data_IF_362350836450
#
_entry.id   IF_362350836450
#
_cell.length_a   1.000
_cell.length_b   1.000
_cell.length_c   1.000
_cell.angle_alpha   90.00
_cell.angle_beta   90.00
_cell.angle_gamma   90.00
#
_symmetry.space_group_name_H-M   'P 1'
#
loop_
_entity.id
_entity.type
_entity.pdbx_description
1 polymer ?
#
# COMPACT_ATOMS: atom_id res chain seq x y z
N UNK A 1 1.36 -33.82 -11.84
CA UNK A 1 2.58 -32.82 -11.11
C UNK A 1 3.76 -33.28 -11.51
N UNK A 2 5.28 -33.21 -11.82
CA UNK A 2 6.12 -34.25 -12.00
C UNK A 2 6.48 -33.79 -10.44
N UNK A 3 7.26 -35.17 -10.06
CA UNK A 3 7.89 -35.24 -8.87
C UNK A 3 9.48 -35.11 -9.27
N UNK A 4 9.90 -33.74 -9.08
CA UNK A 4 11.43 -33.20 -9.31
C UNK A 4 12.13 -34.49 -8.02
N UNK A 5 11.82 -34.48 -6.95
CA UNK A 5 12.88 -35.48 -6.14
C UNK A 5 12.83 -36.89 -6.67
N UNK A 6 12.44 -37.39 -7.68
CA UNK A 6 12.15 -39.06 -8.23
C UNK A 6 11.84 -38.61 -9.55
N UNK A 7 12.23 -37.32 -10.16
CA UNK A 7 12.69 -37.72 -11.36
C UNK A 7 13.98 -38.17 -12.40
N UNK A 8 14.57 -38.63 -13.08
CA UNK A 8 15.91 -39.38 -13.52
C UNK A 8 15.93 -38.91 -15.02
N UNK A 9 15.23 -38.54 -15.74
CA UNK A 9 15.48 -38.46 -17.26
C UNK A 9 15.68 -36.88 -17.03
N UNK A 10 17.21 -36.96 -17.85
CA UNK A 10 17.76 -35.71 -17.75
C UNK A 10 17.15 -34.49 -19.07
N UNK A 11 16.64 -34.86 -20.20
CA UNK A 11 15.77 -33.86 -20.59
C UNK A 11 14.99 -33.00 -20.24
N UNK A 12 13.79 -33.52 -18.88
CA UNK A 12 12.63 -33.67 -18.40
C UNK A 12 12.74 -32.43 -17.46
N UNK A 13 14.14 -32.77 -16.54
CA UNK A 13 15.24 -32.02 -16.13
C UNK A 13 15.41 -30.59 -16.36
N UNK A 14 16.22 -30.95 -17.67
CA UNK A 14 16.98 -29.66 -18.12
C UNK A 14 15.68 -28.65 -18.46
N UNK A 15 14.12 -29.39 -19.46
CA UNK A 15 13.00 -28.40 -18.89
C UNK A 15 12.84 -28.03 -17.94
N UNK A 16 12.47 -28.51 -16.55
CA UNK A 16 12.05 -28.09 -16.05
C UNK A 16 12.98 -26.95 -15.27
N UNK A 17 14.56 -27.24 -15.38
CA UNK A 17 15.39 -26.44 -15.40
C UNK A 17 15.41 -24.73 -15.37
N UNK A 18 15.57 -24.88 -17.11
CA UNK A 18 14.87 -23.49 -17.77
C UNK A 18 13.97 -23.26 -17.51
N UNK A 19 12.52 -23.64 -17.33
CA UNK A 19 11.52 -22.94 -16.94
C UNK A 19 11.49 -22.23 -15.74
N UNK A 20 11.99 -23.21 -14.44
CA UNK A 20 12.57 -22.30 -13.09
C UNK A 20 13.77 -20.95 -13.34
N UNK A 21 14.58 -21.01 -13.80
CA UNK A 21 15.55 -20.08 -14.13
C UNK A 21 14.73 -18.62 -14.85
N UNK A 22 13.71 -19.48 -15.84
CA UNK A 22 12.77 -18.25 -16.07
C UNK A 22 11.59 -17.24 -15.26
N UNK A 23 11.06 -18.58 -14.47
CA UNK A 23 10.22 -17.79 -13.44
C UNK A 23 11.37 -17.10 -12.74
N UNK A 24 12.45 -17.76 -12.02
CA UNK A 24 13.05 -16.89 -10.95
C UNK A 24 13.42 -15.42 -11.39
N UNK A 25 13.66 -15.48 -12.60
CA UNK A 25 14.60 -14.19 -13.58
C UNK A 25 12.96 -12.94 -12.70
N UNK A 26 11.64 -13.40 -13.74
CA UNK A 26 10.68 -13.05 -13.79
C UNK A 26 10.36 -12.30 -12.06
N UNK A 27 10.51 -13.21 -11.27
CA UNK A 27 10.17 -13.36 -9.84
C UNK A 27 10.95 -12.20 -9.16
N UNK A 28 12.62 -12.36 -9.40
CA UNK A 28 13.25 -11.12 -9.11
C UNK A 28 13.08 -9.99 -9.68
N UNK A 29 12.77 -9.91 -10.90
CA UNK A 29 11.90 -8.62 -11.61
C UNK A 29 11.27 -7.90 -10.98
N UNK A 30 9.69 -9.01 -10.36
CA UNK A 30 8.65 -8.50 -9.90
C UNK A 30 9.03 -7.73 -8.41
N UNK A 31 10.14 -8.72 -7.94
CA UNK A 31 10.66 -7.95 -6.80
C UNK A 31 11.40 -7.04 -6.14
N UNK A 32 11.76 -6.91 -7.13
CA UNK A 32 12.71 -5.14 -7.27
C UNK A 32 11.56 -4.46 -7.50
N UNK A 33 10.74 -4.38 -8.21
CA UNK A 33 9.63 -3.25 -8.97
C UNK A 33 8.80 -3.12 -7.70
N UNK A 34 8.55 -4.36 -6.94
CA UNK A 34 7.51 -3.84 -5.75
C UNK A 34 8.55 -3.28 -4.51
N UNK A 35 9.56 -3.83 -4.39
CA UNK A 35 10.37 -3.26 -3.21
C UNK A 35 10.58 -1.61 -3.87
N UNK A 36 11.11 -1.35 -4.81
CA UNK A 36 10.79 -0.07 -5.71
C UNK A 36 9.41 0.78 -5.17
N UNK A 37 8.17 0.01 -5.27
CA UNK A 37 7.39 0.90 -5.05
C UNK A 37 6.75 0.85 -3.99
N UNK A 38 7.29 -0.04 -2.56
CA UNK A 38 6.85 0.00 -1.27
C UNK A 38 7.84 0.95 -1.09
N UNK A 39 9.42 1.21 -1.29
CA UNK A 39 10.10 1.82 -0.62
C UNK A 39 9.44 3.62 -0.99
N UNK A 40 9.07 3.73 -2.78
CA UNK A 40 8.24 4.81 -2.76
C UNK A 40 7.30 5.25 -1.85
N UNK A 41 6.08 4.46 -1.54
CA UNK A 41 4.99 4.55 -1.05
C UNK A 41 4.90 4.69 0.61
N UNK A 42 6.24 3.87 0.96
CA UNK A 42 6.61 4.24 2.70
C UNK A 42 7.33 5.16 2.44
N UNK A 43 7.94 5.81 1.95
CA UNK A 43 8.61 7.19 1.61
C UNK A 43 9.82 6.74 2.29
N UNK A 44 10.48 6.12 2.12
CA UNK A 44 12.16 5.70 2.51
C UNK A 44 12.15 6.20 3.94
N UNK A 45 12.08 5.11 5.20
CA UNK A 45 11.77 5.63 6.81
C UNK A 45 12.07 6.17 7.21
N UNK A 46 11.09 7.42 7.67
CA UNK A 46 11.07 8.75 7.97
C UNK A 46 12.49 8.89 8.48
N UNK A 47 13.00 7.71 9.39
CA UNK A 47 14.58 7.95 10.06
C UNK A 47 15.48 8.13 9.38
N UNK A 48 15.59 6.86 8.11
CA UNK A 48 16.75 6.38 6.72
C UNK A 48 17.06 7.71 6.64
N UNK A 49 15.72 8.70 5.62
CA UNK A 49 15.92 9.67 5.20
C UNK A 49 15.96 10.67 5.74
N UNK A 50 15.99 10.67 7.03
CA UNK A 50 16.21 12.02 8.15
C UNK A 50 17.61 12.12 8.28
N UNK A 51 18.57 10.74 8.45
CA UNK A 51 19.82 10.18 8.66
C UNK A 51 20.21 10.77 7.10
N UNK A 52 20.22 10.49 5.78
CA UNK A 52 20.52 10.79 4.73
C UNK A 52 20.37 12.36 4.92
N UNK A 53 19.41 13.01 4.90
CA UNK A 53 19.55 14.35 5.02
C UNK A 53 20.59 15.23 5.61
N UNK A 54 20.88 14.57 7.37
CA UNK A 54 21.97 14.59 8.00
C UNK A 54 23.41 14.63 7.58
N UNK A 55 23.33 13.65 6.97
CA UNK A 55 24.92 13.15 6.00
C UNK A 55 24.92 14.27 4.93
N UNK A 56 23.92 14.90 3.94
CA UNK A 56 24.36 15.68 2.91
C UNK A 56 24.05 16.78 3.75
N UNK A 57 23.74 17.42 4.82
CA UNK A 57 23.54 18.69 4.79
C UNK A 57 25.36 18.94 5.35
N UNK A 58 25.68 17.93 6.09
CA UNK A 58 27.12 17.82 6.70
C UNK A 58 27.98 17.93 5.64
N UNK A 59 27.60 17.45 4.54
CA UNK A 59 29.12 17.23 3.71
C UNK A 59 28.72 18.57 2.49
N UNK A 60 27.37 19.10 2.41
CA UNK A 60 27.42 20.58 1.57
C UNK A 60 27.94 21.70 3.07
N UNK A 61 28.29 21.47 4.02
CA UNK A 61 28.09 22.56 4.99
C UNK A 61 30.07 22.19 4.70
N UNK A 62 30.55 21.29 4.49
CA UNK A 62 31.77 20.96 4.70
C UNK A 62 32.60 21.41 3.13
N UNK A 63 31.84 21.94 2.37
CA UNK A 63 32.10 22.19 1.24
C UNK A 63 32.05 23.56 0.71
N UNK A 64 30.68 24.03 1.38
CA UNK A 64 30.56 25.34 1.44
C UNK A 64 31.81 25.82 2.19
N UNK A 65 32.27 25.63 3.45
CA UNK A 65 32.90 26.28 3.79
C UNK A 65 34.40 25.83 3.53
N UNK A 66 35.17 24.65 2.40
CA UNK A 66 36.41 24.86 1.87
C UNK A 66 36.09 25.94 0.55
N UNK A 67 34.80 26.12 0.19
CA UNK A 67 35.09 27.02 -1.57
C UNK A 67 34.70 28.30 -0.55
N UNK A 68 33.78 28.52 0.54
CA UNK A 68 33.73 30.13 0.85
C UNK A 68 33.83 30.54 2.56
N UNK A 69 34.66 29.72 3.07
CA UNK A 69 35.15 29.65 4.23
C UNK A 69 36.44 30.64 4.80
N UNK A 70 37.21 30.47 3.38
CA UNK A 70 38.55 31.35 3.51
C UNK A 70 38.11 32.73 2.28
N UNK A 71 37.43 32.84 1.82
CA UNK A 71 36.08 34.28 1.18
C UNK A 71 35.41 34.80 2.11
N UNK A 72 35.63 34.93 3.14
CA UNK A 72 35.21 36.10 4.39
C UNK A 72 35.75 37.33 4.22
N UNK A 73 35.26 37.91 2.99
CA UNK A 73 35.49 39.24 2.87
C UNK A 73 34.10 40.02 3.31
N UNK A 74 33.79 40.41 4.35
CA UNK A 74 33.07 41.25 4.61
C UNK A 74 32.71 42.24 4.27
N UNK A 75 32.01 42.66 3.01
CA UNK A 75 31.80 43.54 1.99
C UNK A 75 30.36 44.30 2.80
N UNK A 76 30.34 45.68 2.82
CA UNK A 76 28.95 45.93 3.37
C UNK A 76 27.68 46.16 2.57
N UNK A 77 26.83 46.06 3.17
CA UNK A 77 25.33 45.58 2.13
C UNK A 77 24.93 47.27 1.51
N UNK A 78 24.64 47.01 0.60
CA UNK A 78 24.10 47.78 -0.51
C UNK A 78 23.00 47.04 -1.12
N UNK A 79 21.73 48.06 -0.37
CA UNK A 79 20.15 48.18 -0.94
C UNK A 79 19.29 46.74 -1.75
N UNK A 80 18.14 46.38 -0.63
CA UNK A 80 17.29 45.27 -0.46
C UNK A 80 16.73 45.59 -2.20
N UNK A 81 16.53 44.39 -2.80
CA UNK A 81 15.22 44.58 -4.07
C UNK A 81 14.20 44.23 -3.74
N UNK A 82 13.16 44.56 -4.13
CA UNK A 82 11.26 43.94 -3.99
C UNK A 82 11.46 42.57 -3.96
N UNK A 83 10.83 42.00 -3.04
CA UNK A 83 10.31 40.70 -3.17
C UNK A 83 8.94 40.73 -3.94
N UNK A 84 8.85 39.79 -5.42
CA UNK A 84 7.70 39.75 -5.74
C UNK A 84 6.61 39.11 -5.30
N UNK A 85 5.84 39.11 -5.10
CA UNK A 85 4.41 38.49 -4.64
C UNK A 85 3.94 37.19 -5.79
N UNK A 86 3.98 35.99 -5.64
CA UNK A 86 3.97 34.87 -5.90
C UNK A 86 2.23 34.70 -6.06
N UNK A 87 2.14 34.57 -7.17
CA UNK A 87 0.37 34.55 -7.67
C UNK A 87 0.22 32.83 -6.76
N UNK A 88 -1.41 32.88 -6.71
CA UNK A 88 -2.15 31.86 -6.08
C UNK A 88 -1.98 30.51 -7.08
N UNK A 89 -1.60 29.54 -6.51
CA UNK A 89 -1.80 28.20 -6.98
C UNK A 89 -2.72 27.75 -6.88
N UNK A 90 -3.39 27.05 -8.39
CA UNK A 90 -4.28 26.70 -8.33
C UNK A 90 -4.66 25.11 -9.19
N UNK A 91 -4.00 24.74 -7.36
CA UNK A 91 -3.94 22.97 -7.70
C UNK A 91 -5.65 22.42 -8.04
N UNK A 92 -5.65 21.24 -8.36
CA UNK A 92 -6.92 20.45 -8.39
C UNK A 92 -7.08 19.45 -7.63
N UNK A 93 -8.39 19.58 -6.74
CA UNK A 93 -8.82 18.96 -5.94
C UNK A 93 -8.41 17.37 -6.02
N UNK A 94 -8.79 16.61 -5.40
CA UNK A 94 -8.50 15.45 -5.07
C UNK A 94 -9.52 14.17 -6.49
N UNK A 95 -9.09 14.21 -7.65
CA UNK A 95 -9.35 13.22 -8.52
C UNK A 95 -10.58 12.70 -7.83
N UNK A 96 -11.67 12.03 -8.40
CA UNK A 96 -12.99 10.95 -8.39
C UNK A 96 -12.42 9.69 -8.57
N UNK A 97 -12.27 8.77 -8.01
CA UNK A 97 -11.95 7.50 -8.53
C UNK A 97 -13.25 6.26 -8.47
N UNK A 98 -13.58 6.72 -9.98
CA UNK A 98 -14.73 5.77 -10.61
C UNK A 98 -14.72 4.85 -10.75
N UNK A 99 -13.79 3.98 -10.41
CA UNK A 99 -13.43 2.47 -10.65
C UNK A 99 -13.68 1.46 -9.88
N UNK A 100 -13.77 1.97 -8.88
CA UNK A 100 -13.42 1.13 -7.40
C UNK A 100 -14.93 0.37 -7.00
N UNK A 101 -14.26 -1.10 -6.62
CA UNK A 101 -15.77 -1.98 -6.64
C UNK A 101 -16.15 -1.27 -4.59
N UNK A 102 -17.15 -1.29 -5.23
CA UNK A 102 -17.77 -0.28 -3.85
C UNK A 102 -18.30 -1.26 -2.85
N UNK A 103 -18.56 -1.71 -1.60
CA UNK A 103 -18.53 -2.65 -0.30
C UNK A 103 -19.82 -1.86 0.49
N UNK A 104 -20.94 -1.85 0.54
CA UNK A 104 -21.80 -1.34 1.37
C UNK A 104 -22.12 -2.37 2.65
N UNK A 105 -21.66 -1.67 3.84
CA UNK A 105 -21.50 -1.79 4.74
C UNK A 105 -22.53 -1.26 6.10
N UNK A 106 -23.80 -1.95 6.62
CA UNK A 106 -24.51 -1.16 7.27
C UNK A 106 -24.41 -1.59 8.76
N UNK A 107 -24.03 -0.22 9.91
CA UNK A 107 -23.85 -0.40 10.86
C UNK A 107 -24.55 -0.09 11.94
N UNK A 108 -25.21 -0.70 12.36
CA UNK A 108 -26.22 -0.92 13.36
C UNK A 108 -25.92 -0.61 14.70
N UNK A 109 -26.55 0.07 15.57
CA UNK A 109 -26.28 0.17 17.00
C UNK A 109 -26.24 -1.29 17.20
N UNK A 110 -25.42 -1.12 18.70
CA UNK A 110 -25.56 -2.06 19.85
C UNK A 110 -26.51 -3.01 20.58
N UNK A 111 -27.57 -3.65 20.77
CA UNK A 111 -28.77 -3.94 21.72
C UNK A 111 -28.84 -3.32 22.33
N UNK A 112 -27.95 -2.98 23.65
CA UNK A 112 -27.83 -2.12 24.41
C UNK A 112 -27.38 -0.74 24.73
N UNK A 113 -27.00 -0.30 23.48
CA UNK A 113 -26.78 1.19 23.02
C UNK A 113 -28.58 1.38 22.10
N UNK A 114 -29.21 0.77 21.81
CA UNK A 114 -30.44 0.67 21.51
C UNK A 114 -32.05 1.46 22.39
N UNK A 115 -31.48 1.91 23.54
CA UNK A 115 -32.17 2.66 24.48
C UNK A 115 -32.08 4.09 24.55
N UNK A 116 -33.38 4.46 24.77
CA UNK A 116 -33.08 6.53 24.82
C UNK A 116 -32.18 6.42 26.34
N UNK A 117 -31.71 7.11 26.32
CA UNK A 117 -31.27 8.07 27.85
C UNK A 117 -32.22 8.97 28.85
N UNK A 118 -32.94 9.63 27.96
CA UNK A 118 -33.88 9.96 28.52
C UNK A 118 -35.31 9.84 29.11
N UNK A 119 -35.86 9.02 28.19
CA UNK A 119 -36.81 8.48 28.63
C UNK A 119 -36.73 6.46 28.81
N UNK A 120 -35.88 6.06 28.34
CA UNK A 120 -35.75 4.58 28.96
C UNK A 120 -36.36 3.84 27.35
N UNK A 121 -37.14 4.78 26.27
CA UNK A 121 -37.82 3.82 25.70
C UNK A 121 -36.55 3.53 24.50
N UNK A 122 -36.83 2.06 24.01
CA UNK A 122 -36.65 1.34 22.46
C UNK A 122 -36.56 2.48 21.87
N UNK A 123 -35.05 2.96 20.95
CA UNK A 123 -34.57 3.42 19.57
C UNK A 123 -35.14 2.40 18.86
N UNK A 124 -35.97 3.20 17.42
CA UNK A 124 -36.79 2.92 16.60
C UNK A 124 -35.93 3.20 15.39
N UNK A 125 -35.85 2.66 14.16
CA UNK A 125 -35.10 3.03 13.01
C UNK A 125 -35.87 4.62 12.57
N UNK A 126 -35.09 5.35 12.09
CA UNK A 126 -35.70 6.29 11.34
C UNK A 126 -36.09 6.18 9.63
N UNK A 127 -36.44 5.14 9.39
CA UNK A 127 -36.80 5.09 7.90
C UNK A 127 -35.37 4.89 7.51
N UNK A 128 -35.37 5.54 5.96
CA UNK A 128 -34.24 5.34 4.73
C UNK A 128 -33.50 6.47 5.55
N UNK A 129 -33.22 7.43 6.86
CA UNK A 129 -32.21 7.95 7.45
C UNK A 129 -30.68 7.30 8.31
N UNK A 130 -29.89 7.87 7.30
CA UNK A 130 -28.60 7.29 7.38
C UNK A 130 -27.59 8.38 7.76
N UNK A 131 -26.43 8.13 8.30
CA UNK A 131 -25.38 8.76 8.18
C UNK A 131 -24.48 7.98 7.35
N UNK A 132 -24.13 8.56 5.99
CA UNK A 132 -22.97 8.03 5.37
C UNK A 132 -22.00 8.29 5.45
N UNK A 133 -20.87 6.96 4.83
CA UNK A 133 -19.09 7.81 5.15
C UNK A 133 -18.65 6.47 4.30
N UNK A 134 -18.00 7.18 3.31
CA UNK A 134 -17.44 7.20 2.53
C UNK A 134 -15.89 6.11 2.70
N UNK A 135 -15.06 4.99 2.75
CA UNK A 135 -13.73 4.57 3.24
C UNK A 135 -13.27 4.13 1.75
N UNK A 136 -11.79 4.32 1.61
CA UNK A 136 -10.87 3.71 0.30
C UNK A 136 -9.92 2.80 0.80
N UNK A 137 -10.11 1.38 1.08
CA UNK A 137 -9.23 0.85 1.69
C UNK A 137 -8.56 0.12 0.74
N UNK A 138 -6.78 -0.30 0.63
CA UNK A 138 -6.36 -1.16 -0.19
C UNK A 138 -6.80 -2.97 0.06
N UNK A 139 -7.08 -3.92 -0.53
CA UNK A 139 -6.95 -5.29 -0.61
C UNK A 139 -5.78 -5.54 -1.03
N UNK A 140 -5.02 -6.52 -0.74
CA UNK A 140 -4.05 -6.90 -1.29
C UNK A 140 -3.79 -7.99 -2.44
N UNK A 141 -3.57 -9.07 -2.97
CA UNK A 141 -3.90 -10.11 -3.54
C UNK A 141 -4.24 -11.25 -2.91
N UNK A 142 -5.16 -11.57 -2.47
CA UNK A 142 -5.49 -12.81 -2.09
C UNK A 142 -5.83 -14.11 -2.61
N UNK A 143 -5.40 -15.18 -2.55
CA UNK A 143 -5.29 -16.54 -2.76
C UNK A 143 -6.08 -17.16 -1.46
N UNK A 144 -7.17 -18.01 -2.19
CA UNK A 144 -8.18 -18.95 -1.32
C UNK A 144 -8.22 -20.88 -1.71
N UNK A 145 -8.10 -21.52 -0.88
CA UNK A 145 -8.04 -22.43 -1.06
C UNK A 145 -9.60 -23.13 -0.92
N UNK A 146 -10.02 -23.32 -2.13
CA UNK A 146 -11.13 -24.01 -2.32
C UNK A 146 -11.21 -25.97 -2.01
N UNK A 147 -11.36 -25.97 -0.40
CA UNK A 147 -11.47 -27.59 -0.62
C UNK A 147 -13.18 -27.67 -0.75
N UNK A 148 -13.35 -28.67 -1.72
CA UNK A 148 -14.86 -29.04 -1.83
C UNK A 148 -14.74 -30.38 -1.42
N UNK A 149 -15.57 -30.87 -0.23
CA UNK A 149 -15.72 -32.09 -0.01
C UNK A 149 -17.00 -32.86 -0.85
N UNK A 150 -17.21 -33.80 -1.28
CA UNK A 150 -18.04 -34.11 -1.79
C UNK A 150 -18.80 -35.48 -0.70
N UNK A 151 -20.15 -35.31 -0.33
CA UNK A 151 -20.58 -36.30 0.61
C UNK A 151 -21.22 -37.43 0.06
N UNK A 152 -20.64 -38.46 0.53
CA UNK A 152 -20.78 -40.10 -0.23
C UNK A 152 -22.49 -39.96 0.45
N UNK A 153 -23.00 -40.89 -0.82
CA UNK A 153 -24.23 -41.06 0.13
C UNK A 153 -24.47 -42.74 -0.64
N UNK A 154 -24.96 -43.88 0.23
CA UNK A 154 -25.33 -45.30 -0.06
C UNK A 154 -27.24 -45.22 0.12
N UNK A 155 -27.65 -46.40 -0.45
CA UNK A 155 -28.64 -46.22 -0.40
C UNK A 155 -28.68 -47.69 0.70
N UNK A 156 -29.51 -47.88 1.43
CA UNK A 156 -29.80 -49.02 2.60
C UNK A 156 -29.88 -50.04 1.95
N UNK A 157 -30.10 -50.39 0.43
CA UNK A 157 -30.48 -51.38 -0.31
C UNK A 157 -28.93 -51.75 -1.12
N UNK A 158 -28.20 -50.87 -0.67
CA UNK A 158 -26.85 -51.47 -1.25
C UNK A 158 -26.84 -51.33 -3.21
N UNK A 159 -28.43 -51.21 -3.63
CA UNK A 159 -28.47 -50.97 -5.51
C UNK A 159 -27.31 -49.95 -5.72
N UNK A 160 -26.74 -50.41 -6.81
CA UNK A 160 -26.07 -49.52 -7.62
C UNK A 160 -26.53 -47.95 -7.82
#
# INVERSE_FOLDING_TARGET
MISLEKEQRPDILRQVALLLDRENRHLHERIKNLTIEVAKLKGADAATLQLEIEQLREMLARREQAIFGVSSEKRPRTRQKPEAEREPQTGHGPTEQKHLPVLEETLELAPDERTCPACNGTLEEMGDQADETEEITVVRRQFYLVKRRRQKYRCRCNGA
#
